data_IF_668067637153
#
_entry.id   IF_668067637153
#
_cell.length_a   1.000
_cell.length_b   1.000
_cell.length_c   1.000
_cell.angle_alpha   90.00
_cell.angle_beta   90.00
_cell.angle_gamma   90.00
#
_symmetry.space_group_name_H-M   'P 1'
#
loop_
_entity.id
_entity.type
_entity.pdbx_description
1 polymer ?
#
# COMPACT_ATOMS: atom_id res chain seq x y z
N UNK A 1 -30.54 8.27 69.63
CA UNK A 1 -29.43 8.61 69.35
C UNK A 1 -29.09 7.57 67.25
N UNK A 2 -30.07 8.07 66.18
CA UNK A 2 -29.65 7.73 64.63
C UNK A 2 -28.54 8.09 64.20
N UNK A 3 -27.75 6.94 64.39
CA UNK A 3 -26.39 6.87 63.10
C UNK A 3 -26.83 7.06 61.52
N UNK A 4 -26.78 7.64 60.86
CA UNK A 4 -26.46 7.87 59.65
C UNK A 4 -25.39 7.94 59.11
N UNK A 5 -25.08 6.53 58.32
CA UNK A 5 -23.63 6.15 57.54
C UNK A 5 -24.36 6.95 56.55
N UNK A 6 -23.20 7.53 55.87
CA UNK A 6 -23.43 8.06 54.23
C UNK A 6 -22.12 7.02 53.72
N UNK A 7 -22.84 6.56 52.67
CA UNK A 7 -21.97 5.86 51.47
C UNK A 7 -21.62 6.90 50.51
N UNK A 8 -20.27 6.58 50.87
CA UNK A 8 -19.83 7.50 49.31
C UNK A 8 -19.44 6.82 48.37
N UNK A 9 -20.38 6.49 47.40
CA UNK A 9 -20.05 5.66 46.28
C UNK A 9 -19.15 6.63 45.29
N UNK A 10 -17.92 5.98 44.95
CA UNK A 10 -16.95 5.98 44.26
C UNK A 10 -17.01 5.64 42.91
N UNK A 11 -17.47 6.64 42.21
CA UNK A 11 -17.66 6.55 40.33
C UNK A 11 -16.67 6.21 39.89
N UNK A 12 -16.14 5.17 39.89
CA UNK A 12 -14.73 4.76 38.85
C UNK A 12 -15.24 5.23 37.46
N UNK A 13 -14.73 6.78 36.47
CA UNK A 13 -15.13 7.33 35.87
C UNK A 13 -13.62 6.03 34.48
N UNK A 14 -13.94 5.17 34.09
CA UNK A 14 -13.43 4.20 32.99
C UNK A 14 -13.24 5.37 31.93
N UNK A 15 -12.23 5.61 31.34
CA UNK A 15 -12.21 6.46 30.59
C UNK A 15 -11.93 5.33 29.61
N UNK A 16 -12.43 5.13 28.52
CA UNK A 16 -11.54 4.27 27.40
C UNK A 16 -10.52 5.29 26.70
N UNK A 17 -9.53 4.76 26.89
CA UNK A 17 -8.42 5.14 26.14
C UNK A 17 -8.59 4.81 24.79
N UNK A 18 -8.84 5.89 23.66
CA UNK A 18 -8.50 5.31 22.36
C UNK A 18 -7.46 4.75 22.27
N UNK A 19 -7.41 3.28 21.86
CA UNK A 19 -5.99 2.76 21.49
C UNK A 19 -5.85 3.42 20.35
N UNK A 20 -3.93 4.09 20.23
CA UNK A 20 -3.57 4.87 19.38
C UNK A 20 -3.75 3.53 18.13
N UNK A 21 -4.17 3.80 16.75
CA UNK A 21 -3.95 2.94 15.31
C UNK A 21 -2.25 2.71 15.45
N UNK A 22 -1.80 1.72 14.55
CA UNK A 22 -0.52 1.72 14.35
C UNK A 22 -0.49 1.04 12.66
N UNK A 23 -0.10 1.51 11.69
CA UNK A 23 0.00 1.29 10.40
C UNK A 23 1.26 1.04 10.13
N UNK A 24 1.92 0.22 9.63
CA UNK A 24 3.42 -0.22 9.39
C UNK A 24 2.93 -0.60 7.62
N UNK A 25 4.36 0.27 7.06
CA UNK A 25 4.03 0.38 5.52
C UNK A 25 5.31 -0.24 5.55
N UNK A 26 5.42 -1.28 3.82
CA UNK A 26 6.95 -1.54 3.47
C UNK A 26 6.94 -1.23 1.99
N UNK A 27 7.96 -0.39 1.44
CA UNK A 27 7.82 0.05 -0.38
C UNK A 27 8.84 -0.92 -0.34
N UNK A 28 9.02 -1.55 -2.12
CA UNK A 28 9.92 -1.84 -2.32
C UNK A 28 11.33 -1.13 -2.83
N UNK A 29 11.47 0.37 -3.25
CA UNK A 29 12.08 1.29 -2.62
C UNK A 29 12.17 2.53 -2.36
N UNK A 30 13.11 3.27 -1.70
CA UNK A 30 13.15 4.63 -1.20
C UNK A 30 13.58 5.16 -2.34
N UNK A 31 14.54 5.44 -3.19
CA UNK A 31 15.24 5.67 -3.99
C UNK A 31 14.48 5.96 -5.26
N UNK A 32 12.90 5.85 -5.68
CA UNK A 32 12.10 5.95 -6.90
C UNK A 32 11.58 7.15 -6.23
N UNK A 33 11.39 8.17 -7.22
CA UNK A 33 11.13 9.47 -7.71
C UNK A 33 9.79 9.19 -7.57
N UNK A 34 8.79 8.22 -7.80
CA UNK A 34 6.90 8.52 -8.24
C UNK A 34 7.16 7.71 -6.50
N UNK A 35 7.58 6.68 -5.91
CA UNK A 35 6.95 6.25 -4.61
C UNK A 35 7.48 6.82 -3.49
N UNK A 36 8.56 8.07 -3.56
CA UNK A 36 9.05 9.30 -2.89
C UNK A 36 7.22 10.34 -2.21
N UNK A 37 6.63 10.62 -4.16
CA UNK A 37 6.07 11.06 -3.50
C UNK A 37 4.90 10.55 -2.97
N UNK A 38 4.16 9.39 -3.15
CA UNK A 38 3.21 8.44 -2.67
C UNK A 38 3.61 8.66 -1.08
N UNK A 39 4.78 7.78 -0.87
CA UNK A 39 5.20 7.92 0.64
C UNK A 39 4.96 9.44 1.70
N UNK A 40 5.47 10.85 0.98
CA UNK A 40 5.56 11.54 1.21
C UNK A 40 4.21 11.89 1.29
N UNK A 41 3.15 11.73 0.94
CA UNK A 41 1.63 12.20 0.57
C UNK A 41 0.82 11.40 1.96
N UNK A 42 1.06 9.72 1.97
CA UNK A 42 0.93 9.16 3.04
C UNK A 42 1.71 9.34 4.56
N UNK A 43 2.60 10.01 4.34
CA UNK A 43 2.91 10.88 5.95
C UNK A 43 2.30 12.24 6.35
N UNK A 44 2.60 12.67 5.23
CA UNK A 44 1.43 13.99 5.30
C UNK A 44 0.03 13.67 5.88
N UNK A 45 -0.75 12.99 5.19
CA UNK A 45 -2.32 12.30 5.36
C UNK A 45 -2.58 11.82 6.63
N UNK A 46 -1.48 10.47 7.31
CA UNK A 46 -1.05 9.85 8.66
C UNK A 46 -1.13 10.90 9.46
N UNK A 47 -0.62 12.05 9.36
CA UNK A 47 0.15 13.11 10.36
C UNK A 47 -1.80 13.94 10.41
N UNK A 48 -2.69 14.00 9.75
CA UNK A 48 -3.78 14.69 10.13
C UNK A 48 -4.94 13.75 11.01
N UNK A 49 -4.29 12.76 11.39
CA UNK A 49 -4.49 11.33 11.88
C UNK A 49 -4.74 11.79 13.49
N UNK A 50 -5.91 12.00 14.08
CA UNK A 50 -5.60 11.92 15.62
C UNK A 50 -5.51 10.53 16.21
N UNK A 51 -4.10 10.14 16.82
CA UNK A 51 -3.90 9.09 17.37
C UNK A 51 -3.33 7.73 16.72
N UNK A 52 -3.20 8.13 15.51
CA UNK A 52 -2.35 7.28 14.23
C UNK A 52 -1.22 7.69 14.37
N UNK A 53 -0.06 5.90 14.62
CA UNK A 53 1.27 6.15 14.72
C UNK A 53 1.19 5.41 12.96
N UNK A 54 2.05 5.69 12.02
CA UNK A 54 2.66 5.04 10.72
C UNK A 54 4.02 5.24 10.95
N UNK A 55 4.57 4.22 10.30
CA UNK A 55 5.60 3.99 9.89
C UNK A 55 5.92 3.26 8.94
N UNK A 56 7.10 3.44 8.01
CA UNK A 56 7.64 3.58 6.73
C UNK A 56 9.09 2.77 6.75
N UNK A 57 9.20 1.21 6.13
CA UNK A 57 10.53 0.82 5.74
C UNK A 57 10.43 0.35 4.34
N UNK A 58 11.93 0.30 4.00
CA UNK A 58 12.52 0.49 2.98
C UNK A 58 13.03 -1.22 2.35
N UNK A 59 12.56 -1.83 1.59
CA UNK A 59 13.18 -3.11 1.18
C UNK A 59 14.34 -3.45 0.31
N UNK A 60 14.59 -2.00 -0.05
CA UNK A 60 15.91 -2.09 -1.09
C UNK A 60 15.76 -2.82 -2.17
N UNK A 61 14.30 -3.56 -3.32
CA UNK A 61 14.35 -4.16 -4.18
C UNK A 61 14.86 -5.68 -3.50
N UNK A 62 14.88 -5.86 -2.33
CA UNK A 62 14.91 -7.42 -1.54
C UNK A 62 13.33 -7.86 -1.24
N UNK A 63 13.09 -9.05 -1.67
CA UNK A 63 12.15 -9.86 -1.51
C UNK A 63 11.81 -10.49 -0.07
N UNK A 64 13.27 -10.90 0.20
CA UNK A 64 13.23 -11.87 1.55
C UNK A 64 13.24 -10.75 2.39
N UNK A 65 13.60 -9.54 2.49
CA UNK A 65 13.48 -8.57 3.22
C UNK A 65 12.03 -7.51 3.81
N UNK A 66 11.53 -7.77 2.58
CA UNK A 66 10.09 -7.26 2.29
C UNK A 66 9.23 -8.64 3.11
N UNK A 67 9.61 -9.73 3.06
CA UNK A 67 8.78 -11.25 3.67
C UNK A 67 8.89 -10.66 5.51
N UNK A 68 9.89 -10.54 5.52
CA UNK A 68 10.54 -9.86 7.04
C UNK A 68 10.08 -8.87 7.50
N UNK A 69 10.31 -7.83 6.98
CA UNK A 69 9.41 -6.61 7.44
C UNK A 69 7.79 -6.31 7.77
N UNK A 70 7.35 -7.68 6.52
CA UNK A 70 5.66 -7.81 6.81
C UNK A 70 5.70 -8.79 8.16
N UNK A 71 6.46 -9.87 8.26
CA UNK A 71 6.01 -10.77 9.69
C UNK A 71 6.69 -9.74 10.81
N UNK A 72 7.81 -8.74 10.68
CA UNK A 72 8.05 -7.83 12.17
C UNK A 72 6.65 -6.75 12.22
N UNK A 73 5.85 -6.52 11.68
CA UNK A 73 4.82 -5.40 11.84
C UNK A 73 3.49 -6.44 12.27
N UNK A 74 3.54 -7.51 11.73
CA UNK A 74 2.67 -8.82 12.46
C UNK A 74 2.94 -8.82 13.73
N UNK A 75 4.58 -9.29 14.01
CA UNK A 75 4.61 -9.61 15.11
C UNK A 75 4.73 -8.70 16.15
N UNK A 76 4.52 -6.88 16.34
CA UNK A 76 4.61 -5.78 16.78
C UNK A 76 3.20 -5.86 17.09
N UNK A 77 2.64 -6.29 16.42
CA UNK A 77 0.60 -5.84 16.39
C UNK A 77 0.43 -4.88 15.95
N UNK A 78 0.65 -4.60 14.74
CA UNK A 78 0.22 -3.80 14.01
C UNK A 78 -1.54 -3.59 13.42
N UNK A 79 -2.23 -2.60 13.28
CA UNK A 79 -3.44 -3.01 13.10
C UNK A 79 -3.78 -3.00 11.44
N UNK A 80 -3.23 -2.50 10.83
CA UNK A 80 -3.02 -2.63 9.13
C UNK A 80 -1.39 -2.31 8.80
N UNK A 81 -1.29 -3.40 7.35
CA UNK A 81 -0.03 -3.23 6.76
C UNK A 81 -0.21 -2.56 5.63
N UNK A 82 0.75 -1.83 5.02
CA UNK A 82 0.43 -1.19 3.40
C UNK A 82 1.66 -1.82 2.74
N UNK A 83 1.63 -2.55 1.74
CA UNK A 83 3.09 -2.83 0.90
C UNK A 83 3.13 -2.50 -0.50
N UNK A 84 4.00 -1.65 -0.45
CA UNK A 84 4.20 -1.97 -1.98
C UNK A 84 5.34 -2.90 -2.76
N UNK A 85 5.11 -4.09 -3.48
CA UNK A 85 5.35 -5.17 -3.27
C UNK A 85 6.69 -5.11 -4.70
N UNK A 86 7.63 -5.61 -3.80
CA UNK A 86 8.75 -5.85 -4.72
C UNK A 86 8.78 -6.62 -6.01
N UNK A 87 8.00 -7.85 -5.91
CA UNK A 87 8.11 -9.08 -6.89
C UNK A 87 6.40 -8.79 -6.76
N UNK A 88 5.72 -8.87 -8.01
CA UNK A 88 4.25 -9.07 -7.97
C UNK A 88 3.71 -10.50 -8.10
N UNK A 89 5.14 -11.45 -8.18
CA UNK A 89 4.77 -13.30 -8.38
C UNK A 89 4.65 -13.63 -6.90
N UNK A 90 5.53 -12.35 -5.94
CA UNK A 90 5.22 -13.43 -4.41
C UNK A 90 4.13 -12.94 -3.79
N UNK A 91 3.25 -12.22 -4.31
CA UNK A 91 1.45 -11.72 -3.91
C UNK A 91 0.99 -12.80 -2.69
N UNK A 92 1.23 -14.28 -3.03
CA UNK A 92 0.97 -15.14 -2.18
C UNK A 92 2.05 -15.57 -1.09
N UNK A 93 3.24 -15.11 -0.88
CA UNK A 93 4.09 -15.29 0.37
C UNK A 93 3.58 -14.23 0.84
N UNK A 94 3.80 -12.85 0.39
CA UNK A 94 3.47 -11.57 1.11
C UNK A 94 1.94 -11.67 1.89
N UNK A 95 0.91 -12.20 1.36
CA UNK A 95 -0.33 -12.28 1.68
C UNK A 95 -0.01 -13.33 2.78
N UNK A 96 0.53 -14.81 2.96
CA UNK A 96 0.60 -15.51 3.90
C UNK A 96 1.45 -14.89 5.18
N UNK A 97 2.38 -14.40 4.68
CA UNK A 97 3.04 -12.98 5.75
C UNK A 97 2.45 -12.37 6.97
N UNK A 98 1.43 -11.70 5.93
CA UNK A 98 0.23 -11.36 6.83
C UNK A 98 -0.35 -11.92 7.76
N UNK A 99 -0.98 -13.44 7.29
CA UNK A 99 -1.39 -13.72 8.11
C UNK A 99 -2.89 -12.99 8.20
N UNK A 100 -3.91 -13.24 9.48
CA UNK A 100 -4.98 -12.35 9.32
C UNK A 100 -5.03 -10.65 9.80
N UNK A 101 -3.63 -9.68 10.08
CA UNK A 101 -3.69 -8.67 9.97
C UNK A 101 -3.80 -8.01 8.32
N UNK A 102 -4.66 -7.24 8.89
CA UNK A 102 -5.24 -6.40 7.45
C UNK A 102 -4.31 -5.78 6.19
N UNK A 103 -4.10 -5.72 5.48
CA UNK A 103 -3.10 -5.50 4.52
C UNK A 103 -3.45 -5.22 2.96
N UNK A 104 -2.97 -4.03 2.92
CA UNK A 104 -3.13 -3.40 1.49
C UNK A 104 -2.32 -3.17 0.96
N UNK A 105 -2.20 -3.68 -0.48
CA UNK A 105 -1.16 -3.55 -1.48
C UNK A 105 -1.19 -1.96 -2.23
N UNK A 106 -0.36 -1.62 -2.77
CA UNK A 106 -0.68 -0.32 -2.91
C UNK A 106 0.33 -0.40 -4.41
N UNK A 107 0.15 0.48 -5.48
CA UNK A 107 0.63 0.59 -6.99
C UNK A 107 1.03 -0.50 -7.66
N UNK A 108 1.35 -1.53 -7.14
CA UNK A 108 1.77 -3.04 -8.29
C UNK A 108 1.09 -4.13 -7.60
N UNK A 109 0.17 -4.02 -8.46
CA UNK A 109 -0.80 -5.79 -8.52
C UNK A 109 -0.25 -7.01 -8.24
N UNK A 110 -0.53 -7.46 -7.22
CA UNK A 110 0.12 -9.17 -6.90
C UNK A 110 -0.76 -9.83 -7.54
N UNK A 111 0.08 -10.76 -8.43
CA UNK A 111 -0.52 -11.82 -8.59
C UNK A 111 -1.21 -12.94 -8.42
N UNK A 112 -1.79 -12.85 -7.06
CA UNK A 112 -2.85 -13.32 -6.07
C UNK A 112 -4.08 -12.46 -6.59
N UNK A 113 -4.19 -11.18 -6.98
CA UNK A 113 -5.46 -10.61 -6.96
C UNK A 113 -6.73 -10.55 -6.91
N UNK A 114 -7.04 -11.94 -7.79
CA UNK A 114 -8.16 -12.28 -7.96
C UNK A 114 -8.82 -13.23 -7.08
N UNK A 115 -7.70 -13.81 -5.98
CA UNK A 115 -7.99 -14.48 -4.49
C UNK A 115 -7.31 -13.95 -3.20
N UNK A 116 -7.17 -12.76 -2.90
CA UNK A 116 -6.75 -11.89 -1.99
C UNK A 116 -8.04 -12.63 -0.91
N UNK A 117 -7.01 -12.68 0.79
CA UNK A 117 -8.46 -12.71 1.58
C UNK A 117 -9.35 -11.34 1.78
N UNK A 118 -10.27 -11.66 2.29
CA UNK A 118 -11.51 -10.99 2.78
C UNK A 118 -11.24 -9.51 3.78
N UNK A 119 -9.42 -9.71 4.46
CA UNK A 119 -8.80 -8.59 5.10
C UNK A 119 -7.58 -8.05 4.15
N UNK A 120 -7.30 -8.69 3.19
CA UNK A 120 -6.94 -8.04 1.68
C UNK A 120 -7.38 -7.17 1.02
N UNK A 121 -6.53 -6.15 0.49
CA UNK A 121 -6.79 -5.50 -1.17
C UNK A 121 -5.75 -4.81 -1.67
N UNK A 122 -6.58 -4.30 -2.96
CA UNK A 122 -5.56 -4.10 -3.92
C UNK A 122 -5.89 -2.60 -4.26
N UNK A 123 -4.72 -1.29 -4.46
CA UNK A 123 -5.30 0.08 -4.70
C UNK A 123 -4.09 0.60 -5.64
N UNK A 124 -5.01 0.68 -7.24
CA UNK A 124 -3.62 1.10 -7.79
C UNK A 124 -4.70 1.81 -8.97
N UNK A 125 -3.71 2.32 -10.30
CA UNK A 125 -4.25 2.90 -11.45
C UNK A 125 -4.81 1.37 -12.52
N UNK A 126 -5.71 1.46 -13.11
CA UNK A 126 -5.83 0.69 -14.63
C UNK A 126 -4.33 0.78 -15.30
N UNK A 127 -3.58 -0.32 -15.69
CA UNK A 127 -2.42 -0.08 -16.51
C UNK A 127 -2.83 -0.54 -17.96
N UNK A 128 -3.69 -1.21 -17.71
CA UNK A 128 -4.10 -1.25 -19.40
C UNK A 128 -4.72 -0.23 -19.87
N UNK A 129 -5.51 0.33 -18.96
CA UNK A 129 -6.52 2.07 -19.28
C UNK A 129 -4.91 2.60 -19.86
N UNK A 130 -4.31 3.25 -18.75
CA UNK A 130 -2.95 3.92 -19.24
C UNK A 130 -2.26 3.50 -19.97
N UNK A 131 -1.91 2.67 -20.38
CA UNK A 131 -1.36 1.84 -21.71
C UNK A 131 -2.28 2.44 -22.92
N UNK A 132 -3.63 1.65 -22.96
CA UNK A 132 -4.46 2.34 -24.32
C UNK A 132 -3.91 4.03 -24.26
N UNK A 133 -4.48 4.68 -23.19
CA UNK A 133 -4.75 6.01 -23.52
C UNK A 133 -3.26 6.42 -24.62
N UNK A 134 -1.92 6.29 -23.47
CA UNK A 134 -0.96 6.42 -23.94
C UNK A 134 -0.39 6.37 -25.86
N UNK A 135 -0.89 4.93 -25.78
CA UNK A 135 -1.10 4.47 -27.23
C UNK A 135 -2.39 5.41 -27.99
N UNK A 136 -3.45 5.72 -27.72
CA UNK A 136 -3.52 6.68 -28.31
C UNK A 136 -3.52 8.00 -28.67
N UNK A 137 -3.07 8.94 -27.92
CA UNK A 137 -2.20 9.70 -27.81
C UNK A 137 -1.04 9.76 -28.91
N UNK A 138 0.10 9.25 -28.89
CA UNK A 138 0.55 8.90 -29.71
C UNK A 138 0.13 8.86 -31.11
N UNK A 139 -1.13 7.97 -31.73
CA UNK A 139 -1.77 7.51 -32.65
C UNK A 139 -2.28 8.91 -33.37
N UNK A 140 -2.83 9.65 -32.37
CA UNK A 140 -3.67 11.29 -32.60
C UNK A 140 -2.51 12.13 -33.11
N UNK A 141 -1.36 12.55 -32.67
CA UNK A 141 -0.27 12.90 -32.79
C UNK A 141 0.48 12.58 -34.22
N UNK A 142 0.64 11.32 -34.75
CA UNK A 142 1.47 11.07 -35.75
C UNK A 142 -0.07 11.19 -36.83
N UNK A 143 -1.23 11.55 -36.48
CA UNK A 143 -2.02 11.86 -37.45
C UNK A 143 -2.29 13.55 -37.91
N UNK A 144 -2.09 14.25 -36.63
CA UNK A 144 -1.95 15.50 -37.01
C UNK A 144 -0.84 15.94 -37.65
N UNK A 145 0.66 14.75 -37.50
CA UNK A 145 2.02 15.31 -38.12
C UNK A 145 1.30 14.66 -39.59
N UNK A 146 0.76 14.32 -40.13
CA UNK A 146 0.80 13.06 -41.11
C UNK A 146 1.28 12.18 -41.72
N UNK A 147 1.60 11.44 -40.15
CA UNK A 147 2.48 9.85 -40.10
C UNK A 147 1.32 8.97 -40.43
N UNK A 148 0.04 9.22 -40.15
CA UNK A 148 -0.75 8.29 -40.30
C UNK A 148 -0.21 6.56 -40.65
N UNK A 149 0.31 6.31 -41.97
CA UNK A 149 0.75 5.52 -42.61
C UNK A 149 1.98 4.87 -42.00
N UNK A 150 2.41 4.91 -40.94
CA UNK A 150 3.11 4.51 -40.31
C UNK A 150 4.46 5.50 -39.78
N UNK A 151 4.82 4.73 -38.80
CA UNK A 151 6.41 4.96 -37.60
C UNK A 151 6.82 4.10 -37.34
N UNK A 152 8.43 4.14 -36.73
CA UNK A 152 8.78 3.52 -35.84
C UNK A 152 8.85 3.91 -34.32
N UNK A 153 8.37 2.89 -33.39
CA UNK A 153 8.50 3.04 -31.89
C UNK A 153 9.16 2.75 -31.43
N UNK A 154 9.89 2.72 -30.35
CA UNK A 154 10.58 2.00 -29.38
C UNK A 154 9.53 2.38 -27.93
N UNK A 155 9.69 1.19 -27.68
CA UNK A 155 8.76 0.78 -25.80
C UNK A 155 9.72 0.32 -25.07
N UNK A 156 10.20 1.47 -23.78
CA UNK A 156 10.86 1.35 -23.03
C UNK A 156 10.05 0.42 -21.58
N UNK A 157 9.92 -0.78 -21.19
CA UNK A 157 9.76 -1.16 -20.45
C UNK A 157 10.45 -1.23 -18.80
N UNK A 158 9.40 -1.23 -18.12
CA UNK A 158 10.07 -1.01 -16.65
C UNK A 158 10.57 -2.55 -16.47
N UNK A 159 11.09 -2.60 -14.99
CA UNK A 159 11.13 -4.46 -14.77
C UNK A 159 9.91 -5.15 -15.03
N UNK A 160 10.35 -6.67 -15.33
CA UNK A 160 9.62 -7.08 -15.64
C UNK A 160 8.98 -8.02 -14.16
N UNK A 161 9.49 -7.65 -13.54
CA UNK A 161 8.87 -8.44 -12.09
C UNK A 161 7.78 -7.47 -11.45
N UNK A 162 7.63 -6.35 -11.68
CA UNK A 162 6.59 -5.58 -12.14
C UNK A 162 5.37 -5.37 -13.25
N UNK A 163 4.34 -6.03 -12.83
CA UNK A 163 2.93 -6.60 -13.46
C UNK A 163 2.77 -5.28 -14.22
N UNK A 164 2.72 -3.52 -13.91
CA UNK A 164 2.33 -2.59 -14.07
C UNK A 164 3.12 -2.49 -15.58
N UNK A 165 4.11 -2.94 -15.56
CA UNK A 165 5.20 -2.63 -16.87
C UNK A 165 4.57 -3.59 -17.89
N UNK A 166 4.25 -4.64 -17.47
CA UNK A 166 3.72 -5.56 -18.39
C UNK A 166 2.43 -5.63 -18.88
N UNK A 167 1.26 -4.69 -18.28
CA UNK A 167 -0.07 -4.58 -18.26
C UNK A 167 0.09 -3.08 -19.43
N UNK A 168 1.11 -2.43 -19.47
CA UNK A 168 0.84 -0.94 -20.36
C UNK A 168 1.10 -1.56 -21.47
#
# INVERSE_FOLDING_TARGET
MKNIILTTGLVALMGTTAAAQEIGATFSRFDDNWLTVLRTGMVEYADTIDGLSYQQEDASDDLAKQIDQVRNFVASGVDAIIVNIVDTSAGAAVSAAAGDTPLVYVNREPDNVDVLPATQAFVASNEIESGTLSAFEICKNLRADGKAGGATGYLMNGQLSNQAAVQR
#
